data_IF_500647612542
#
_entry.id   IF_500647612542
#
_cell.length_a   1.000
_cell.length_b   1.000
_cell.length_c   1.000
_cell.angle_alpha   90.00
_cell.angle_beta   90.00
_cell.angle_gamma   90.00
#
_symmetry.space_group_name_H-M   'P 1'
#
loop_
_entity.id
_entity.type
_entity.pdbx_description
1 polymer ?
#
# COMPACT_ATOMS: atom_id res chain seq x y z
N UNK A 1 4.86 -2.38 -15.17
CA UNK A 1 3.77 -1.35 -14.58
C UNK A 1 4.49 -1.46 -12.67
N UNK A 2 4.87 -0.14 -12.42
CA UNK A 2 5.63 -0.75 -11.15
C UNK A 2 4.67 -1.27 -9.69
N UNK A 3 3.38 -0.58 -9.69
CA UNK A 3 2.67 -1.35 -8.73
C UNK A 3 2.54 -2.70 -9.46
N UNK A 4 2.95 -3.42 -8.60
CA UNK A 4 2.22 -5.00 -8.54
C UNK A 4 0.81 -5.36 -8.87
N UNK A 5 0.98 -6.46 -9.97
CA UNK A 5 -0.31 -6.92 -10.64
C UNK A 5 -0.65 -8.19 -9.60
N UNK A 6 -1.54 -8.89 -9.32
CA UNK A 6 -1.49 -9.84 -8.24
C UNK A 6 -0.60 -11.11 -8.81
N UNK A 7 -0.37 -11.26 -10.10
CA UNK A 7 0.44 -12.42 -10.27
C UNK A 7 2.12 -11.82 -10.05
N UNK A 8 2.56 -10.70 -10.34
CA UNK A 8 3.57 -10.20 -10.16
C UNK A 8 3.58 -10.20 -8.62
N UNK A 9 2.94 -10.18 -7.51
CA UNK A 9 2.96 -10.14 -6.34
C UNK A 9 3.40 -11.38 -5.99
N UNK A 10 2.88 -12.36 -6.36
CA UNK A 10 3.45 -13.52 -6.23
C UNK A 10 4.28 -14.00 -6.62
N UNK A 11 4.85 -13.50 -7.06
CA UNK A 11 6.14 -14.17 -8.26
C UNK A 11 6.98 -13.00 -6.75
N UNK A 12 6.86 -11.90 -6.17
CA UNK A 12 7.81 -11.39 -5.21
C UNK A 12 8.01 -12.41 -3.87
N UNK A 13 7.15 -12.55 -3.57
CA UNK A 13 6.61 -13.40 -2.25
C UNK A 13 7.28 -15.00 -2.44
N UNK A 14 7.22 -15.49 -3.44
CA UNK A 14 7.60 -16.88 -4.01
C UNK A 14 9.28 -16.40 -3.98
N UNK A 15 9.56 -15.18 -4.51
CA UNK A 15 11.01 -15.00 -4.74
C UNK A 15 11.83 -14.71 -3.44
N UNK A 16 10.99 -14.16 -2.56
CA UNK A 16 11.48 -13.69 -1.01
C UNK A 16 11.93 -15.26 -0.28
N UNK A 17 10.76 -15.95 -0.25
CA UNK A 17 10.73 -17.38 0.12
C UNK A 17 12.29 -18.20 -0.22
N UNK A 18 11.74 -18.23 -1.64
CA UNK A 18 12.96 -19.12 -2.08
C UNK A 18 14.35 -18.32 -2.02
N UNK A 19 14.28 -17.02 -1.83
CA UNK A 19 15.94 -15.86 -1.56
C UNK A 19 16.48 -16.13 0.00
N UNK A 20 15.32 -16.97 0.82
CA UNK A 20 15.12 -16.71 2.22
C UNK A 20 15.51 -14.61 2.49
N UNK A 21 14.48 -13.99 2.01
CA UNK A 21 14.61 -12.86 2.30
C UNK A 21 13.40 -12.45 2.49
N UNK A 22 13.08 -10.97 3.05
CA UNK A 22 11.75 -10.27 3.01
C UNK A 22 11.65 -9.16 2.21
N UNK A 23 10.32 -8.17 1.79
CA UNK A 23 10.05 -7.09 1.58
C UNK A 23 9.48 -6.58 2.79
N UNK A 24 9.90 -5.33 2.80
CA UNK A 24 9.30 -4.19 3.86
C UNK A 24 7.72 -4.13 3.67
N UNK A 25 6.86 -3.81 4.61
CA UNK A 25 6.16 -3.62 4.42
C UNK A 25 5.95 -1.82 5.49
N UNK A 26 5.69 -0.84 4.63
CA UNK A 26 5.66 0.49 5.27
C UNK A 26 4.03 0.91 5.25
N UNK A 27 4.35 1.23 6.60
CA UNK A 27 2.71 2.10 6.59
C UNK A 27 2.67 3.52 6.74
N UNK A 28 2.12 4.05 5.69
CA UNK A 28 2.08 5.82 5.24
C UNK A 28 0.85 6.14 5.64
N UNK A 29 0.68 7.46 5.63
CA UNK A 29 -0.30 8.12 5.88
C UNK A 29 -0.96 9.61 5.22
N UNK A 30 0.44 10.06 4.61
CA UNK A 30 0.20 11.28 3.97
C UNK A 30 0.47 10.89 2.50
N UNK A 31 0.78 11.75 1.60
CA UNK A 31 1.50 11.38 0.26
C UNK A 31 3.26 11.84 0.40
N UNK A 32 3.64 12.39 1.50
CA UNK A 32 4.65 12.70 1.68
C UNK A 32 5.52 11.36 2.32
N UNK A 33 4.99 10.43 3.04
CA UNK A 33 5.52 9.18 3.90
C UNK A 33 5.03 8.34 2.53
N UNK A 34 4.38 7.92 1.87
CA UNK A 34 4.79 7.27 0.32
C UNK A 34 5.49 7.69 -0.29
N UNK A 35 6.03 8.84 -0.90
CA UNK A 35 6.90 9.50 -1.39
C UNK A 35 8.56 8.79 -1.18
N UNK A 36 8.45 9.13 0.54
CA UNK A 36 9.36 8.73 1.34
C UNK A 36 9.67 7.12 1.05
N UNK A 37 8.94 6.08 1.26
CA UNK A 37 9.01 4.83 0.83
C UNK A 37 9.31 4.19 0.27
N UNK A 38 9.07 4.76 -1.11
CA UNK A 38 8.80 5.02 -2.71
C UNK A 38 10.17 5.05 -2.87
N UNK A 39 11.11 6.00 -2.60
CA UNK A 39 12.32 6.48 -2.35
C UNK A 39 13.37 5.43 -1.62
N UNK A 40 12.99 5.25 -0.63
CA UNK A 40 13.54 4.29 0.24
C UNK A 40 13.75 2.57 -0.32
N UNK A 41 12.73 2.26 -0.84
CA UNK A 41 12.43 1.28 -1.89
C UNK A 41 13.39 0.76 -3.09
N UNK A 42 13.77 2.32 -3.96
CA UNK A 42 14.81 2.48 -5.39
C UNK A 42 15.85 2.71 -4.69
N UNK A 43 16.32 3.44 -3.94
CA UNK A 43 17.69 3.68 -3.35
C UNK A 43 18.45 2.04 -2.35
N UNK A 44 17.42 1.34 -2.29
CA UNK A 44 17.98 0.09 -1.94
C UNK A 44 18.00 -0.89 -3.11
N UNK A 45 17.48 -0.38 -4.20
CA UNK A 45 17.50 -1.35 -5.37
C UNK A 45 16.34 -2.31 -4.75
N UNK A 46 15.11 -2.65 -4.09
CA UNK A 46 14.42 -3.26 -4.11
C UNK A 46 13.01 -3.21 -4.08
N UNK A 47 12.17 -4.02 -4.49
CA UNK A 47 10.75 -4.34 -4.31
C UNK A 47 10.26 -3.80 -2.94
N UNK A 48 8.73 -3.89 -2.83
CA UNK A 48 8.41 -3.00 -1.49
C UNK A 48 6.94 -3.40 -1.59
N UNK A 49 6.30 -3.30 -0.37
CA UNK A 49 5.22 -3.14 -0.11
C UNK A 49 4.72 -1.90 0.67
N UNK A 50 3.59 -1.21 0.02
CA UNK A 50 2.88 -0.07 1.15
C UNK A 50 1.60 -0.32 1.54
N UNK A 51 1.49 -0.18 3.05
CA UNK A 51 0.16 -0.37 3.72
C UNK A 51 -0.41 0.81 4.42
N UNK A 52 -1.37 0.99 4.26
CA UNK A 52 -2.40 1.66 4.85
C UNK A 52 -2.72 1.00 6.80
N UNK A 53 -2.79 1.01 7.49
CA UNK A 53 -3.74 1.24 8.39
C UNK A 53 -5.36 1.73 8.57
N UNK A 54 -6.00 1.21 9.32
CA UNK A 54 -7.71 1.81 9.59
C UNK A 54 -7.50 3.51 9.92
N UNK A 55 -6.65 3.49 11.05
CA UNK A 55 -6.41 4.90 11.39
C UNK A 55 -5.50 5.58 10.25
N UNK A 56 -4.65 5.11 9.55
CA UNK A 56 -4.25 5.79 8.85
C UNK A 56 -5.10 6.26 7.24
N UNK A 57 -5.50 5.36 7.32
CA UNK A 57 -6.76 5.73 6.17
C UNK A 57 -8.17 6.54 6.66
N UNK A 58 -8.61 6.12 7.69
CA UNK A 58 -8.82 7.56 8.83
C UNK A 58 -8.72 8.98 8.76
N UNK A 59 -6.90 8.61 8.72
CA UNK A 59 -6.49 10.27 8.78
C UNK A 59 -6.67 11.06 7.75
N UNK A 60 -6.12 9.93 6.41
CA UNK A 60 -6.27 10.41 4.99
C UNK A 60 -7.82 10.63 4.91
N UNK A 61 -8.87 9.97 4.99
CA UNK A 61 -10.50 10.30 4.99
C UNK A 61 -10.38 11.65 5.49
N UNK A 62 -9.55 12.36 5.60
CA UNK A 62 -9.81 13.73 6.31
C UNK A 62 -10.40 13.99 8.08
N UNK A 63 -10.16 14.67 8.70
CA UNK A 63 -10.67 15.19 10.15
C UNK A 63 -12.34 15.50 10.52
N UNK A 64 -13.19 15.89 9.01
CA UNK A 64 -14.88 15.82 8.61
C UNK A 64 -15.30 14.88 9.08
N UNK A 65 -15.25 14.19 8.03
CA UNK A 65 -15.62 12.57 8.07
C UNK A 65 -15.01 11.17 8.33
N UNK A 66 -13.88 11.63 8.35
CA UNK A 66 -12.64 10.30 8.64
C UNK A 66 -13.18 8.93 7.87
N UNK A 67 -13.66 9.22 6.76
CA UNK A 67 -13.91 8.12 5.87
C UNK A 67 -12.86 7.34 5.44
N UNK A 68 -12.36 6.11 6.31
CA UNK A 68 -11.83 5.25 5.91
C UNK A 68 -11.15 4.27 4.48
N UNK A 69 -12.65 4.14 3.68
CA UNK A 69 -12.55 3.89 2.31
C UNK A 69 -11.37 4.87 1.41
N UNK A 70 -12.52 5.94 1.63
CA UNK A 70 -11.78 7.38 0.73
C UNK A 70 -10.22 7.88 1.03
N UNK A 71 -9.94 7.47 2.21
CA UNK A 71 -9.04 8.04 2.25
C UNK A 71 -7.46 7.12 1.84
N UNK A 72 -8.21 5.17 1.98
CA UNK A 72 -6.72 3.99 1.23
C UNK A 72 -7.26 4.39 -0.13
N UNK A 73 -8.69 4.87 -1.04
CA UNK A 73 -8.89 4.84 -2.38
C UNK A 73 -7.80 5.45 -2.54
N UNK A 74 -8.09 6.92 -2.11
CA UNK A 74 -7.56 8.30 -2.78
C UNK A 74 -5.99 7.77 -2.59
N UNK A 75 -5.29 7.90 -1.93
CA UNK A 75 -4.12 7.28 -1.28
C UNK A 75 -3.20 6.31 -2.31
N UNK A 76 -4.19 5.09 -2.51
CA UNK A 76 -4.01 4.36 -3.75
C UNK A 76 -3.83 4.72 -5.41
N UNK A 77 -4.77 5.67 -5.72
CA UNK A 77 -5.09 6.49 -6.82
C UNK A 77 -3.79 7.12 -7.06
N UNK A 78 -3.17 8.12 -6.29
CA UNK A 78 -2.11 8.76 -6.05
C UNK A 78 -0.68 8.05 -6.04
N UNK A 79 -0.80 6.55 -5.63
CA UNK A 79 -0.05 5.92 -5.41
C UNK A 79 0.43 5.39 -7.09
N UNK A 80 -0.82 4.99 -7.29
CA UNK A 80 -0.72 4.30 -9.11
C UNK A 80 -0.15 5.27 -9.89
N UNK A 81 -0.37 6.79 -9.67
CA UNK A 81 0.46 7.70 -10.47
C UNK A 81 1.46 7.64 -10.44
N UNK A 82 2.73 8.01 -8.84
CA UNK A 82 3.84 8.32 -8.28
C UNK A 82 4.44 7.00 -8.62
N UNK A 83 4.15 5.75 -8.29
CA UNK A 83 4.96 4.68 -8.73
C UNK A 83 5.57 4.42 -9.98
N UNK A 84 4.51 5.04 -10.92
CA UNK A 84 4.73 5.22 -12.10
C UNK A 84 6.25 5.43 -13.21
N UNK A 85 6.98 6.26 -12.11
CA UNK A 85 8.21 6.93 -12.20
C UNK A 85 9.51 6.38 -11.07
N UNK A 86 9.55 4.89 -10.74
CA UNK A 86 9.99 4.52 -10.21
C UNK A 86 10.50 3.34 -10.79
N UNK A 87 11.94 2.49 -11.25
CA UNK A 87 12.41 1.19 -11.53
C UNK A 87 12.05 0.26 -10.42
N UNK A 88 11.06 0.20 -9.87
CA UNK A 88 10.79 -0.65 -8.88
C UNK A 88 9.65 -1.27 -8.85
N UNK A 89 9.54 -2.47 -8.27
CA UNK A 89 8.01 -3.15 -7.89
C UNK A 89 7.55 -3.30 -6.78
N UNK A 90 5.80 -1.93 -6.90
CA UNK A 90 5.72 -1.98 -5.09
C UNK A 90 3.86 -2.58 -4.86
N UNK A 91 4.03 -3.47 -4.05
CA UNK A 91 2.69 -4.14 -3.51
C UNK A 91 1.52 -2.82 -3.08
N UNK A 92 0.32 -2.78 -3.35
CA UNK A 92 -0.28 -1.76 -2.33
C UNK A 92 -0.98 -2.91 -1.06
N UNK A 93 -1.46 -2.48 -0.11
CA UNK A 93 -2.00 -3.36 0.79
C UNK A 93 -3.01 -2.83 2.24
N UNK A 94 -3.77 -3.01 2.41
CA UNK A 94 -4.58 -2.88 3.73
C UNK A 94 -4.02 -3.46 4.79
N UNK A 95 -3.75 -2.98 6.36
CA UNK A 95 -3.27 -3.35 7.29
C UNK A 95 -4.40 -3.91 8.69
N UNK A 96 -4.03 -4.27 9.43
CA UNK A 96 -5.00 -4.56 10.60
C UNK A 96 -6.36 -4.30 10.23
N UNK A 97 -7.60 -5.25 9.86
CA UNK A 97 -9.04 -4.56 10.03
C UNK A 97 -9.28 -5.39 11.15
N UNK A 98 -9.97 -5.21 12.04
CA UNK A 98 -10.90 -6.07 13.03
C UNK A 98 -12.02 -6.19 12.57
N UNK A 99 -12.81 -7.17 13.27
CA UNK A 99 -13.97 -7.66 12.69
C UNK A 99 -15.08 -6.59 12.35
N UNK A 100 -15.22 -5.83 13.40
CA UNK A 100 -15.98 -4.53 13.44
C UNK A 100 -16.60 -3.12 12.45
N UNK A 101 -14.80 -3.62 12.07
CA UNK A 101 -13.82 -2.82 10.42
C UNK A 101 -14.39 -3.14 9.51
N UNK A 102 -14.80 -4.26 9.51
CA UNK A 102 -14.69 -4.73 7.96
C UNK A 102 -15.49 -4.64 7.00
N UNK A 103 -16.78 -4.36 7.42
CA UNK A 103 -17.67 -4.01 6.65
C UNK A 103 -17.47 -2.18 6.28
N UNK A 104 -16.58 -1.33 6.77
CA UNK A 104 -16.41 0.17 6.82
C UNK A 104 -14.99 0.38 6.29
N UNK A 105 -14.25 -1.07 5.52
CA UNK A 105 -12.89 -0.69 5.04
C UNK A 105 -12.48 -1.91 4.26
N UNK A 106 -12.27 -3.26 4.44
CA UNK A 106 -12.07 -3.97 3.61
C UNK A 106 -12.85 -5.02 2.81
N UNK A 107 -13.90 -5.07 3.01
CA UNK A 107 -15.23 -5.67 2.69
C UNK A 107 -15.24 -4.17 1.00
N UNK A 108 -15.47 -3.37 1.33
CA UNK A 108 -15.96 -1.97 0.19
C UNK A 108 -14.37 -1.84 -1.14
N UNK A 109 -13.37 -1.72 0.06
CA UNK A 109 -12.09 -1.72 -0.84
C UNK A 109 -12.30 -3.30 -1.98
N UNK A 110 -12.68 -3.89 -2.01
CA UNK A 110 -12.60 -5.56 -2.50
C UNK A 110 -12.95 -5.38 -3.82
N UNK A 111 -14.52 -4.38 -4.02
CA UNK A 111 -15.14 -4.15 -4.77
C UNK A 111 -15.08 -3.10 -5.73
N UNK A 112 -14.18 -2.34 -5.01
CA UNK A 112 -13.10 -0.84 -5.93
C UNK A 112 -12.43 -1.71 -7.28
#
# INVERSE_FOLDING_TARGET
MPIATPEVYNEMLDRAKAGKFAYPAINVTSTQTLHAALRGFAEAESDGIIQISTGGAEFLGGQYNKDMVTGAAALAEFAHIVAAKYDITVALHTDHCPKDKLDTYVRPLIEI
#
